data_IF_133416709299
#
_entry.id   IF_133416709299
#
_cell.length_a   1.000
_cell.length_b   1.000
_cell.length_c   1.000
_cell.angle_alpha   90.00
_cell.angle_beta   90.00
_cell.angle_gamma   90.00
#
_symmetry.space_group_name_H-M   'P 1'
#
loop_
_entity.id
_entity.type
_entity.pdbx_description
1 polymer ?
#
# COMPACT_ATOMS: atom_id res chain seq x y z
N UNK A 1 21.47 10.41 16.91
CA UNK A 1 19.70 9.99 16.38
C UNK A 1 19.62 11.26 15.43
N UNK A 2 18.77 10.76 14.11
CA UNK A 2 18.30 11.97 13.82
C UNK A 2 16.78 12.06 13.95
N UNK A 3 16.48 13.58 13.97
CA UNK A 3 14.82 14.29 14.30
C UNK A 3 14.07 13.66 13.33
N UNK A 4 12.93 12.90 13.97
CA UNK A 4 11.82 12.69 13.29
C UNK A 4 10.40 13.06 14.16
N UNK A 5 9.50 13.63 13.25
CA UNK A 5 8.23 13.61 13.20
C UNK A 5 6.99 12.54 12.63
N UNK A 6 6.15 12.11 13.24
CA UNK A 6 4.81 11.01 12.95
C UNK A 6 3.49 11.51 12.98
N UNK A 7 2.79 11.17 12.18
CA UNK A 7 0.98 11.23 12.37
C UNK A 7 0.80 10.24 11.97
N UNK A 8 -0.45 9.78 12.64
CA UNK A 8 -1.33 8.98 12.24
C UNK A 8 -2.62 9.26 12.52
N UNK A 9 -4.03 8.39 12.13
CA UNK A 9 -5.01 8.37 11.92
C UNK A 9 -5.54 8.78 13.31
N UNK A 10 -6.69 9.65 13.53
CA UNK A 10 -7.15 10.40 15.00
C UNK A 10 -7.60 9.03 15.35
N UNK A 11 -8.21 8.00 14.77
CA UNK A 11 -9.46 6.84 15.48
C UNK A 11 -8.28 5.60 14.23
N UNK A 12 -7.90 4.16 14.68
CA UNK A 12 -7.76 3.23 13.98
C UNK A 12 -8.48 2.28 14.53
N UNK A 13 -9.44 1.87 14.11
CA UNK A 13 -10.67 0.62 14.89
C UNK A 13 -10.34 -0.43 14.11
N UNK A 14 -9.65 -0.96 14.99
CA UNK A 14 -9.49 -2.46 14.44
C UNK A 14 -10.38 -3.81 14.92
N UNK A 15 -11.00 -5.20 14.50
CA UNK A 15 -11.21 -6.09 14.96
C UNK A 15 -12.28 -6.92 13.77
N UNK A 16 -12.52 -8.21 14.38
CA UNK A 16 -13.45 -9.06 13.40
C UNK A 16 -15.10 -8.05 14.07
N UNK A 17 -15.54 -8.01 12.71
CA UNK A 17 -16.35 -7.61 12.62
C UNK A 17 -16.48 -5.95 12.94
N UNK A 18 -15.85 -5.03 13.13
CA UNK A 18 -15.93 -3.89 13.39
C UNK A 18 -16.47 -2.81 12.56
N UNK A 19 -16.69 -3.46 11.19
CA UNK A 19 -17.67 -3.37 10.19
C UNK A 19 -18.81 -2.52 10.69
N UNK A 20 -19.42 -3.12 11.75
CA UNK A 20 -20.78 -2.61 12.21
C UNK A 20 -20.67 -1.21 13.51
N UNK A 21 -19.22 -0.78 13.16
CA UNK A 21 -18.94 0.42 13.87
C UNK A 21 -19.12 1.41 13.15
N UNK A 22 -19.14 1.10 11.94
CA UNK A 22 -18.90 2.29 10.60
C UNK A 22 -20.34 3.51 11.15
N UNK A 23 -21.43 2.85 11.73
CA UNK A 23 -22.20 4.13 11.56
C UNK A 23 -22.02 4.93 12.95
N UNK A 24 -21.33 4.88 14.29
CA UNK A 24 -20.33 5.30 15.11
C UNK A 24 -19.63 6.43 14.81
N UNK A 25 -19.00 5.96 13.44
CA UNK A 25 -17.58 6.61 13.30
C UNK A 25 -18.43 7.86 11.81
N UNK A 26 -19.37 7.50 11.21
CA UNK A 26 -19.86 8.63 10.63
C UNK A 26 -20.65 9.39 11.32
N UNK A 27 -21.57 9.35 12.38
CA UNK A 27 -21.60 10.34 13.29
C UNK A 27 -20.58 11.24 14.19
N UNK A 28 -19.22 10.30 14.59
CA UNK A 28 -18.58 11.12 15.03
C UNK A 28 -18.20 12.43 14.29
N UNK A 29 -17.99 12.01 12.79
CA UNK A 29 -17.34 12.92 12.17
C UNK A 29 -18.62 13.67 11.52
N UNK A 30 -19.80 13.75 12.18
CA UNK A 30 -20.75 14.70 11.92
C UNK A 30 -21.58 14.31 10.25
N UNK A 31 -21.00 13.41 9.74
CA UNK A 31 -21.55 12.84 8.18
C UNK A 31 -22.86 13.14 8.56
N UNK A 32 -24.13 13.55 7.58
CA UNK A 32 -25.27 13.49 7.39
C UNK A 32 -25.64 12.42 5.83
N UNK A 33 -24.63 12.99 4.48
CA UNK A 33 -25.10 11.83 3.35
C UNK A 33 -23.11 11.44 3.15
N UNK A 34 -23.21 9.51 3.47
CA UNK A 34 -21.77 9.59 2.80
C UNK A 34 -21.95 9.31 1.59
N UNK A 35 -20.85 9.48 0.53
CA UNK A 35 -20.40 8.82 -0.37
C UNK A 35 -19.24 7.75 -0.36
N UNK A 36 -19.61 5.89 -0.81
CA UNK A 36 -18.69 5.32 -1.02
C UNK A 36 -18.01 5.20 -2.47
N UNK A 37 -17.09 5.68 -2.16
CA UNK A 37 -15.85 5.36 -3.12
C UNK A 37 -14.99 3.64 -3.41
N UNK A 38 -15.14 3.28 -4.47
CA UNK A 38 -14.88 1.77 -4.26
C UNK A 38 -15.08 1.75 -5.64
N UNK A 39 -14.91 -0.18 -5.83
CA UNK A 39 -14.46 -0.55 -7.33
C UNK A 39 -15.95 -1.55 -7.67
N UNK A 40 -15.97 -1.80 -8.92
CA UNK A 40 -17.08 -2.92 -9.28
C UNK A 40 -16.49 -4.22 -9.33
N UNK A 41 -15.47 -4.97 -8.82
CA UNK A 41 -15.40 -5.58 -8.14
C UNK A 41 -16.09 -6.27 -6.75
N UNK A 42 -15.80 -5.00 -6.05
CA UNK A 42 -16.58 -5.10 -4.80
C UNK A 42 -17.64 -5.26 -4.34
N UNK A 43 -18.52 -4.47 -5.37
CA UNK A 43 -19.79 -4.40 -5.73
C UNK A 43 -20.14 -6.03 -6.27
N UNK A 44 -19.82 -6.46 -7.22
CA UNK A 44 -20.33 -7.97 -7.41
C UNK A 44 -20.01 -9.14 -6.62
N UNK A 45 -19.29 -8.55 -5.47
CA UNK A 45 -19.17 -9.52 -4.47
C UNK A 45 -19.82 -9.21 -3.37
N UNK A 46 -20.82 -7.75 -3.76
CA UNK A 46 -21.69 -7.69 -2.75
C UNK A 46 -20.99 -6.92 -1.22
N UNK A 47 -19.72 -7.08 -1.52
CA UNK A 47 -19.15 -6.01 0.08
C UNK A 47 -19.85 -4.77 0.13
N UNK A 48 -20.01 -4.01 -1.31
CA UNK A 48 -20.87 -2.59 -1.58
C UNK A 48 -22.10 -2.40 -0.45
N UNK A 49 -23.09 -4.03 -0.59
CA UNK A 49 -24.53 -3.68 -0.23
C UNK A 49 -24.32 -3.90 1.42
N UNK A 50 -23.39 -4.58 1.69
CA UNK A 50 -23.03 -5.03 3.33
C UNK A 50 -22.78 -3.53 4.20
N UNK A 51 -21.89 -2.96 3.50
CA UNK A 51 -21.71 -0.89 3.85
C UNK A 51 -22.68 -0.50 3.66
N UNK A 52 -23.94 -0.27 2.53
CA UNK A 52 -24.66 0.07 2.45
C UNK A 52 -25.42 -0.17 3.52
N UNK A 53 -26.23 -1.35 3.88
CA UNK A 53 -27.26 -1.93 4.38
C UNK A 53 -27.13 -1.71 6.07
N UNK A 54 -25.89 -1.43 6.38
CA UNK A 54 -25.16 -1.31 8.04
C UNK A 54 -25.84 0.12 8.40
N UNK A 55 -25.01 1.27 7.03
CA UNK A 55 -25.17 2.86 7.13
C UNK A 55 -26.70 2.73 6.69
N UNK A 56 -27.64 2.74 5.78
CA UNK A 56 -28.77 2.99 5.58
C UNK A 56 -29.69 2.40 7.19
N UNK A 57 -29.77 1.20 7.44
CA UNK A 57 -30.24 1.26 8.69
C UNK A 57 -30.48 2.20 9.59
N UNK A 58 -29.47 2.80 9.65
CA UNK A 58 -28.70 3.83 10.56
C UNK A 58 -29.91 5.08 10.21
N UNK A 59 -30.29 5.17 9.35
CA UNK A 59 -31.43 6.23 8.29
C UNK A 59 -30.14 7.36 7.57
N UNK A 60 -28.62 7.05 7.42
CA UNK A 60 -27.91 7.69 7.15
C UNK A 60 -27.67 7.58 5.19
N UNK A 61 -27.91 8.86 4.66
CA UNK A 61 -28.07 8.71 3.18
C UNK A 61 -26.94 8.23 2.56
N UNK A 62 -26.95 7.47 1.32
CA UNK A 62 -26.27 7.17 0.87
C UNK A 62 -25.72 7.41 -0.40
N UNK A 63 -24.79 7.32 -1.54
CA UNK A 63 -24.51 7.54 -2.89
C UNK A 63 -23.18 6.82 -2.85
N UNK A 64 -22.99 6.65 -4.04
CA UNK A 64 -21.79 5.53 -4.55
C UNK A 64 -21.11 6.15 -6.00
N UNK A 65 -19.86 5.87 -5.50
CA UNK A 65 -19.23 6.50 -7.21
C UNK A 65 -18.16 4.73 -7.08
N UNK A 66 -18.22 3.76 -7.98
CA UNK A 66 -18.10 2.81 -8.05
C UNK A 66 -17.29 2.28 -9.44
N UNK A 67 -16.65 3.39 -10.24
CA UNK A 67 -15.83 3.19 -11.47
C UNK A 67 -14.09 3.59 -11.42
N UNK A 68 -13.84 2.50 -10.33
CA UNK A 68 -12.36 3.17 -9.71
C UNK A 68 -11.67 1.70 -10.66
N UNK A 69 -10.59 2.13 -11.63
CA UNK A 69 -9.99 1.24 -11.72
C UNK A 69 -8.08 0.96 -11.17
N UNK A 70 -7.72 -0.09 -11.60
CA UNK A 70 -6.49 -0.01 -10.91
C UNK A 70 -5.80 0.55 -11.96
N UNK A 71 -4.35 1.81 -10.98
CA UNK A 71 -4.14 3.21 -11.34
C UNK A 71 -5.20 4.45 -11.44
N UNK A 72 -5.39 4.90 -10.69
CA UNK A 72 -6.35 5.63 -11.00
C UNK A 72 -6.12 7.26 -11.28
N UNK A 73 -6.89 7.90 -12.18
CA UNK A 73 -6.49 8.92 -12.82
C UNK A 73 -7.06 9.90 -12.70
N UNK A 74 -6.53 11.35 -13.29
CA UNK A 74 -7.19 12.28 -12.93
C UNK A 74 -8.52 12.41 -13.00
N UNK A 75 -8.97 12.29 -14.29
CA UNK A 75 -10.42 12.30 -14.98
C UNK A 75 -11.33 11.03 -14.02
N UNK A 76 -10.80 9.88 -13.52
CA UNK A 76 -11.66 9.57 -12.36
C UNK A 76 -12.06 10.57 -11.06
N UNK A 77 -10.84 11.01 -10.54
CA UNK A 77 -10.97 11.90 -9.73
C UNK A 77 -12.05 13.30 -9.85
N UNK A 78 -11.94 13.75 -10.82
CA UNK A 78 -12.71 14.47 -11.30
C UNK A 78 -14.34 14.03 -11.46
N UNK A 79 -14.29 12.89 -12.03
CA UNK A 79 -15.62 12.41 -11.63
C UNK A 79 -16.33 12.46 -10.61
N UNK A 80 -15.57 11.24 -9.71
CA UNK A 80 -15.78 11.09 -8.08
C UNK A 80 -16.03 12.54 -7.73
N UNK A 81 -15.47 13.56 -7.60
CA UNK A 81 -15.66 14.22 -7.09
C UNK A 81 -17.07 15.45 -7.39
N UNK A 82 -17.29 15.34 -8.82
CA UNK A 82 -18.65 15.60 -8.94
C UNK A 82 -19.87 14.93 -8.29
N UNK A 83 -19.74 13.77 -8.44
CA UNK A 83 -20.48 12.90 -7.51
C UNK A 83 -20.74 13.43 -5.97
N UNK A 84 -19.54 13.48 -5.66
CA UNK A 84 -19.66 14.22 -4.65
C UNK A 84 -20.01 15.36 -4.16
N UNK A 85 -20.25 16.23 -4.89
CA UNK A 85 -20.19 17.77 -4.83
C UNK A 85 -21.93 17.78 -4.94
N UNK A 86 -22.18 17.07 -5.91
CA UNK A 86 -23.80 17.06 -6.83
C UNK A 86 -24.84 16.68 -6.10
N UNK A 87 -24.61 15.41 -5.56
CA UNK A 87 -25.22 15.05 -4.13
C UNK A 87 -25.35 15.17 -2.63
N UNK A 88 -24.11 16.32 -2.87
CA UNK A 88 -24.41 17.18 -1.02
C UNK A 88 -23.92 16.09 0.05
N UNK A 89 -23.03 15.02 -0.14
CA UNK A 89 -22.32 13.88 0.46
C UNK A 89 -21.25 15.26 1.31
N UNK A 90 -21.02 14.56 2.48
CA UNK A 90 -20.20 15.71 3.48
C UNK A 90 -19.19 14.62 4.52
N UNK A 91 -19.06 13.54 3.86
CA UNK A 91 -17.90 12.34 4.07
C UNK A 91 -17.41 11.31 2.91
N UNK A 92 -16.84 10.91 3.01
CA UNK A 92 -15.94 9.89 2.23
C UNK A 92 -15.76 8.62 2.96
N UNK A 93 -16.72 7.29 2.28
CA UNK A 93 -15.95 5.88 3.07
C UNK A 93 -15.07 5.25 1.64
N UNK A 94 -13.62 5.17 1.53
CA UNK A 94 -13.05 4.68 1.10
C UNK A 94 -12.74 3.32 1.48
N UNK A 95 -13.48 2.41 0.49
CA UNK A 95 -13.88 1.37 1.04
C UNK A 95 -13.30 0.41 -0.27
N UNK A 96 -12.62 -0.14 -0.27
CA UNK A 96 -11.20 -0.77 -1.28
C UNK A 96 -9.67 -1.58 -0.97
N UNK A 97 -8.96 -1.50 -1.85
CA UNK A 97 -7.24 -1.72 -1.67
C UNK A 97 -7.20 0.07 -1.93
N UNK A 98 -5.81 0.24 -2.58
CA UNK A 98 -5.06 1.59 -2.56
C UNK A 98 -5.80 2.33 -3.56
N UNK A 99 -6.22 1.82 -5.02
CA UNK A 99 -7.17 2.89 -5.29
C UNK A 99 -8.01 3.71 -4.82
N UNK A 100 -9.18 2.89 -4.64
CA UNK A 100 -10.14 3.71 -4.46
C UNK A 100 -9.86 5.02 -3.33
N UNK A 101 -8.73 4.34 -2.18
CA UNK A 101 -8.65 5.03 -1.22
C UNK A 101 -7.51 6.59 -1.64
N UNK A 102 -6.75 6.37 -2.66
CA UNK A 102 -6.41 7.62 -3.39
C UNK A 102 -7.04 8.37 -4.03
N UNK A 103 -7.94 7.82 -4.58
CA UNK A 103 -8.99 8.53 -5.52
C UNK A 103 -9.84 9.43 -4.02
N UNK A 104 -10.25 8.89 -2.92
CA UNK A 104 -10.99 9.60 -2.48
C UNK A 104 -10.35 10.46 -1.49
N UNK A 105 -8.77 10.60 -1.14
CA UNK A 105 -8.40 11.51 -0.53
C UNK A 105 -7.97 12.62 -1.40
N UNK A 106 -7.80 12.39 -2.63
CA UNK A 106 -7.92 13.51 -3.63
C UNK A 106 -9.35 14.34 -3.93
N UNK A 107 -10.87 13.33 -3.90
CA UNK A 107 -11.81 14.03 -4.05
C UNK A 107 -11.80 15.16 -2.55
N UNK A 108 -11.58 14.45 -1.51
CA UNK A 108 -11.29 15.38 -0.30
C UNK A 108 -10.81 16.38 -0.42
N UNK A 109 -9.57 16.41 -0.80
CA UNK A 109 -9.42 17.99 -1.36
C UNK A 109 -9.87 18.88 -2.43
N UNK A 110 -10.47 18.14 -3.53
CA UNK A 110 -11.12 19.15 -4.73
C UNK A 110 -12.29 19.39 -4.33
N UNK A 111 -12.87 18.59 -3.01
CA UNK A 111 -14.35 18.89 -2.79
C UNK A 111 -13.71 20.10 -2.15
N UNK A 112 -13.07 20.01 -1.12
CA UNK A 112 -12.81 21.14 -0.37
C UNK A 112 -12.31 22.78 -0.85
N UNK A 113 -11.49 22.49 -1.54
CA UNK A 113 -11.00 23.11 -2.28
C UNK A 113 -10.44 23.90 -4.17
N UNK A 114 -11.75 22.52 -4.31
CA UNK A 114 -11.13 22.94 -5.88
C UNK A 114 -9.86 22.81 -7.00
N UNK A 115 -9.95 23.16 -8.53
CA UNK A 115 -9.24 23.16 -8.93
C UNK A 115 -9.08 21.57 -9.73
N UNK A 116 -7.38 21.69 -10.32
CA UNK A 116 -7.07 19.83 -10.22
C UNK A 116 -6.15 19.53 -9.37
N UNK A 117 -6.20 18.17 -9.34
CA UNK A 117 -5.44 17.52 -8.43
C UNK A 117 -4.02 17.62 -8.92
N UNK A 118 -4.02 17.90 -10.05
CA UNK A 118 -2.50 18.21 -10.76
C UNK A 118 -1.88 19.45 -9.84
N UNK A 119 -2.60 20.31 -9.25
CA UNK A 119 -1.69 21.68 -8.38
C UNK A 119 -1.82 21.39 -7.39
N UNK A 120 -2.06 19.84 -6.54
CA UNK A 120 -1.42 19.62 -5.65
C UNK A 120 -0.44 18.50 -5.63
N UNK A 121 0.61 18.41 -6.67
CA UNK A 121 1.53 17.19 -6.54
C UNK A 121 2.57 18.06 -5.69
N UNK A 122 3.35 17.09 -5.50
CA UNK A 122 4.12 16.98 -4.82
C UNK A 122 4.09 17.15 -3.20
N UNK A 123 5.07 18.04 -2.28
CA UNK A 123 5.00 17.74 -0.46
C UNK A 123 4.21 18.76 -0.21
N UNK A 124 3.03 18.66 0.93
CA UNK A 124 2.85 19.87 1.86
C UNK A 124 1.81 21.10 1.15
N UNK A 125 1.24 20.56 -0.25
CA UNK A 125 0.56 21.78 -1.05
C UNK A 125 -1.09 21.77 -1.11
N UNK A 126 -1.89 21.04 -0.04
CA UNK A 126 -3.04 20.98 0.62
C UNK A 126 -3.17 22.21 1.40
N UNK A 127 -3.98 23.23 0.92
CA UNK A 127 -4.08 24.10 1.78
C UNK A 127 -4.18 24.09 3.54
N UNK A 128 -4.71 22.85 3.91
CA UNK A 128 -5.56 22.77 5.14
C UNK A 128 -6.69 21.44 5.58
N UNK A 129 -7.22 20.99 6.12
CA UNK A 129 -8.16 19.75 6.02
C UNK A 129 -8.81 19.50 5.13
N UNK A 130 -8.79 18.27 4.43
CA UNK A 130 -9.92 18.00 3.76
C UNK A 130 -11.54 17.37 4.53
N UNK A 131 -12.19 16.77 3.04
CA UNK A 131 -13.65 16.39 3.69
C UNK A 131 -13.10 15.04 4.35
N UNK A 132 -13.76 14.72 5.05
CA UNK A 132 -14.02 13.93 6.27
C UNK A 132 -14.16 12.58 5.42
N UNK A 133 -12.93 11.33 5.60
CA UNK A 133 -12.31 10.36 5.25
C UNK A 133 -12.63 8.85 6.06
N UNK A 134 -13.71 8.29 5.97
CA UNK A 134 -13.62 6.64 6.40
C UNK A 134 -12.55 5.91 5.85
N UNK A 135 -11.02 5.25 6.56
CA UNK A 135 -11.03 4.40 4.94
C UNK A 135 -10.86 3.12 5.56
N UNK A 136 -11.47 2.05 4.64
CA UNK A 136 -11.62 0.63 4.76
C UNK A 136 -11.47 -0.45 4.14
N UNK A 137 -10.19 -0.72 4.70
CA UNK A 137 -9.23 -1.44 3.64
C UNK A 137 -10.03 -2.96 3.63
N UNK A 138 -10.14 -3.79 2.34
CA UNK A 138 -10.35 -4.93 1.55
C UNK A 138 -9.30 -5.26 1.11
N UNK A 139 -7.76 -5.16 1.21
CA UNK A 139 -6.77 -5.82 0.82
C UNK A 139 -5.25 -5.40 2.28
N UNK A 140 -4.54 -6.64 2.84
CA UNK A 140 -3.70 -6.58 3.46
C UNK A 140 -2.09 -5.75 2.91
N UNK A 141 -2.24 -4.74 2.49
CA UNK A 141 -1.14 -4.64 1.08
C UNK A 141 -0.32 -3.33 1.46
N UNK A 142 -1.18 -2.06 1.15
CA UNK A 142 -0.72 -0.76 0.62
C UNK A 142 -0.40 -0.01 1.72
N UNK A 143 -1.46 -0.03 3.23
CA UNK A 143 -1.76 0.75 4.45
C UNK A 143 -2.17 2.03 3.64
N UNK A 144 -2.73 2.15 2.75
CA UNK A 144 -3.04 3.60 2.45
C UNK A 144 -3.93 4.24 3.26
N UNK A 145 -4.72 3.10 4.70
CA UNK A 145 -5.97 3.37 5.49
C UNK A 145 -5.05 4.09 6.35
N UNK A 146 -3.44 4.29 6.42
CA UNK A 146 -2.62 5.32 7.57
C UNK A 146 -1.36 5.99 7.14
N UNK A 147 -2.13 6.17 5.29
CA UNK A 147 -1.07 7.14 4.88
C UNK A 147 -1.38 8.21 4.53
N UNK A 148 -0.28 9.48 4.56
CA UNK A 148 -0.33 10.75 3.90
C UNK A 148 -0.08 10.93 2.33
N UNK A 149 -0.35 9.73 1.30
CA UNK A 149 -0.30 9.71 0.18
C UNK A 149 -0.88 9.84 -0.48
N UNK A 150 -1.24 10.27 -1.98
CA UNK A 150 -2.78 9.54 -2.60
C UNK A 150 -1.77 9.99 -4.18
N UNK A 151 -1.90 8.79 -5.00
CA UNK A 151 -1.14 8.70 -6.09
C UNK A 151 -1.95 8.26 -6.91
N UNK A 152 -2.16 9.28 -8.41
CA UNK A 152 -2.92 9.31 -9.32
C UNK A 152 -1.90 9.40 -10.72
N UNK A 153 -2.22 9.17 -11.51
CA UNK A 153 -2.44 8.93 -13.36
C UNK A 153 -2.64 10.19 -13.73
N UNK A 154 -1.41 10.62 -13.95
CA UNK A 154 -2.00 11.88 -15.17
C UNK A 154 -1.60 11.25 -16.42
N UNK A 155 -2.66 10.94 -17.28
CA UNK A 155 -2.53 10.29 -18.26
C UNK A 155 -2.04 10.79 -19.79
N UNK A 156 -1.97 12.83 -19.68
CA UNK A 156 -1.64 13.48 -20.31
C UNK A 156 -0.23 13.49 -20.68
N UNK A 157 0.45 13.31 -19.08
CA UNK A 157 1.77 13.05 -19.11
C UNK A 157 2.45 12.03 -18.64
N UNK A 158 1.58 10.90 -18.87
CA UNK A 158 1.86 9.56 -18.53
C UNK A 158 2.62 8.94 -17.57
N UNK A 159 2.02 9.60 -16.36
CA UNK A 159 3.17 10.02 -15.33
C UNK A 159 2.22 10.07 -14.00
N UNK A 160 2.70 9.22 -12.80
CA UNK A 160 2.40 8.98 -11.70
C UNK A 160 2.62 10.12 -10.62
N UNK A 161 1.69 11.13 -10.75
CA UNK A 161 1.67 12.11 -10.09
C UNK A 161 1.16 11.52 -8.22
N UNK A 162 2.30 11.75 -6.93
CA UNK A 162 2.11 11.93 -6.15
C UNK A 162 1.91 13.13 -4.76
N UNK A 163 0.84 13.19 -3.97
CA UNK A 163 0.02 14.51 -3.62
C UNK A 163 0.31 13.88 -2.21
N UNK A 164 1.17 14.30 -1.21
CA UNK A 164 1.71 14.27 0.29
C UNK A 164 1.53 15.09 0.95
N UNK A 165 0.31 15.57 2.02
CA UNK A 165 0.32 15.80 2.92
C UNK A 165 -0.41 15.33 4.03
N UNK A 166 -0.15 15.73 4.90
CA UNK A 166 -1.03 15.16 6.47
C UNK A 166 -2.09 15.39 6.83
N UNK A 167 -2.81 16.30 5.90
CA UNK A 167 -4.47 16.46 5.28
C UNK A 167 -4.76 14.97 4.85
N UNK A 168 -3.95 14.50 4.13
CA UNK A 168 -4.80 13.71 3.42
C UNK A 168 -4.76 11.97 4.10
N UNK A 169 -4.30 12.20 5.21
CA UNK A 169 -4.84 10.80 6.59
C UNK A 169 -6.02 10.82 6.69
N UNK A 170 -6.67 9.87 6.83
CA UNK A 170 -8.19 9.52 6.67
C UNK A 170 -8.61 10.14 8.34
N UNK A 171 -9.33 10.59 8.44
CA UNK A 171 -9.67 10.67 9.73
C UNK A 171 -9.98 9.24 10.62
N UNK A 172 -10.64 8.17 10.13
CA UNK A 172 -10.73 6.88 10.89
C UNK A 172 -10.28 5.79 9.83
N UNK A 173 -9.31 5.38 10.50
CA UNK A 173 -8.93 3.76 9.51
C UNK A 173 -9.66 2.96 10.24
N UNK A 174 -11.02 1.87 9.60
CA UNK A 174 -11.69 0.89 9.71
C UNK A 174 -11.35 -0.45 9.34
N UNK A 175 -10.49 -1.19 10.42
CA UNK A 175 -9.52 -2.73 10.12
C UNK A 175 -10.22 -3.38 10.77
N UNK A 176 -11.32 -4.53 9.44
CA UNK A 176 -11.87 -5.47 10.03
C UNK A 176 -11.52 -6.60 9.02
N UNK A 177 -11.00 -7.51 9.98
CA UNK A 177 -10.42 -8.71 9.10
C UNK A 177 -11.20 -9.02 8.01
N UNK A 178 -12.40 -9.47 8.64
CA UNK A 178 -13.18 -10.36 7.31
C UNK A 178 -13.22 -9.53 6.47
N UNK A 179 -12.65 -8.14 6.28
CA UNK A 179 -13.27 -7.46 4.75
C UNK A 179 -11.99 -8.34 3.57
N UNK A 180 -10.46 -8.65 4.07
CA UNK A 180 -10.02 -9.27 3.96
C UNK A 180 -10.14 -10.96 3.23
N UNK A 181 -11.12 -11.59 4.10
CA UNK A 181 -10.91 -12.96 3.77
C UNK A 181 -11.67 -13.49 2.60
N UNK A 182 -12.35 -12.47 1.55
CA UNK A 182 -12.91 -12.93 0.31
C UNK A 182 -11.91 -12.56 -1.15
N UNK A 183 -10.75 -11.93 -0.43
CA UNK A 183 -9.99 -11.88 -1.27
C UNK A 183 -9.31 -13.41 -2.68
N UNK A 184 -8.49 -13.24 -3.62
CA UNK A 184 -8.18 -14.43 -4.75
C UNK A 184 -7.09 -14.72 -3.72
N UNK A 185 -6.93 -16.03 -4.02
CA UNK A 185 -5.33 -16.76 -3.03
C UNK A 185 -4.16 -15.42 -3.58
N UNK A 186 -3.80 -15.04 -5.22
CA UNK A 186 -3.15 -14.50 -5.91
C UNK A 186 -2.97 -12.78 -4.99
N UNK A 187 -4.23 -12.27 -4.99
CA UNK A 187 -4.67 -11.38 -4.60
C UNK A 187 -3.78 -10.99 -3.52
N UNK A 188 -4.51 -11.97 -1.86
CA UNK A 188 -3.59 -11.93 -1.15
C UNK A 188 -2.38 -12.45 -0.85
N UNK A 189 -1.15 -13.29 -1.91
CA UNK A 189 -0.34 -13.37 -1.91
C UNK A 189 0.89 -12.36 -2.08
N UNK A 190 -0.01 -11.76 -3.55
CA UNK A 190 0.72 -10.21 -3.87
C UNK A 190 0.78 -8.77 -2.84
N UNK A 191 -0.96 -8.68 -1.95
CA UNK A 191 -0.49 -7.52 -1.36
C UNK A 191 -0.39 -8.06 0.34
N UNK A 192 -0.41 -8.93 0.35
CA UNK A 192 0.60 -9.14 1.30
C UNK A 192 1.64 -9.24 1.72
N UNK A 193 2.76 -9.44 0.58
CA UNK A 193 4.09 -9.23 0.39
C UNK A 193 4.59 -8.05 0.12
N UNK A 194 3.50 -7.19 -0.71
CA UNK A 194 3.52 -6.06 -0.75
C UNK A 194 3.73 -5.27 0.41
N UNK A 195 3.14 -5.80 1.44
CA UNK A 195 3.07 -5.08 2.49
C UNK A 195 4.79 -5.13 3.37
N UNK A 196 4.46 -6.73 2.95
CA UNK A 196 6.37 -7.24 4.36
C UNK A 196 7.29 -6.14 3.32
N UNK A 197 7.57 -6.03 1.99
CA UNK A 197 8.35 -5.51 1.48
C UNK A 197 8.35 -3.88 2.13
N UNK A 198 7.43 -3.06 1.90
CA UNK A 198 6.86 -1.73 2.71
C UNK A 198 7.80 -1.78 4.04
N UNK A 199 7.44 -2.80 4.85
CA UNK A 199 7.91 -2.84 6.44
C UNK A 199 9.46 -2.98 6.18
N UNK A 200 10.05 -4.09 5.31
CA UNK A 200 11.83 -3.94 5.05
C UNK A 200 12.03 -2.69 4.39
N UNK A 201 11.67 -2.19 3.39
CA UNK A 201 11.90 -1.49 2.52
C UNK A 201 11.92 0.01 4.13
N UNK A 202 11.21 0.43 4.44
CA UNK A 202 10.83 1.13 5.97
C UNK A 202 12.14 0.73 6.99
N UNK A 203 12.65 -0.45 7.13
CA UNK A 203 13.64 -1.03 8.00
C UNK A 203 14.86 -0.54 7.61
N UNK A 204 14.76 -0.84 6.46
CA UNK A 204 16.37 -0.71 6.05
C UNK A 204 16.90 1.06 5.35
N UNK A 205 15.69 1.20 5.50
CA UNK A 205 15.84 3.34 4.57
C UNK A 205 17.10 3.91 5.18
N UNK A 206 17.64 4.85 4.50
CA UNK A 206 18.20 5.87 5.05
C UNK A 206 17.23 6.76 6.26
N UNK A 207 16.04 6.74 5.95
CA UNK A 207 15.34 7.55 6.67
C UNK A 207 14.77 6.88 8.08
N UNK A 208 15.24 5.86 8.01
CA UNK A 208 14.99 4.57 8.94
C UNK A 208 15.00 5.64 10.73
N UNK A 209 13.99 5.54 11.89
CA UNK A 209 14.04 5.99 13.12
C UNK A 209 13.67 4.78 14.11
N UNK A 210 13.55 4.93 15.18
CA UNK A 210 13.40 4.06 16.08
C UNK A 210 11.67 3.91 16.23
N UNK A 211 11.35 4.90 15.86
CA UNK A 211 9.36 5.04 16.07
C UNK A 211 9.29 4.02 14.54
N UNK A 212 10.02 3.92 12.97
CA UNK A 212 9.80 3.64 12.00
C UNK A 212 9.81 1.99 12.57
N UNK A 213 11.06 1.79 12.85
CA UNK A 213 11.71 0.26 13.14
C UNK A 213 11.05 -0.38 14.16
N UNK A 214 10.24 0.21 15.08
CA UNK A 214 9.22 -0.63 15.80
C UNK A 214 7.65 -1.17 15.18
N UNK A 215 7.66 -0.40 14.26
CA UNK A 215 6.42 -0.63 13.03
C UNK A 215 6.76 -2.02 12.37
N UNK A 216 8.34 -1.44 11.42
CA UNK A 216 8.61 -2.58 10.70
C UNK A 216 8.81 -3.81 11.30
N UNK A 217 9.39 -3.69 12.62
CA UNK A 217 9.67 -5.30 12.82
C UNK A 217 8.20 -6.17 13.37
N UNK A 218 7.36 -5.64 14.17
CA UNK A 218 6.24 -5.56 14.13
C UNK A 218 5.13 -6.31 13.01
N UNK A 219 5.18 -5.44 11.65
CA UNK A 219 4.66 -5.91 10.66
C UNK A 219 5.51 -7.03 10.07
N UNK A 220 6.81 -7.18 9.94
CA UNK A 220 7.47 -8.23 9.28
C UNK A 220 7.34 -9.30 10.05
N UNK A 221 6.94 -9.72 11.25
CA UNK A 221 7.25 -10.62 12.33
C UNK A 221 5.86 -11.30 12.25
N UNK A 222 4.73 -9.94 12.00
CA UNK A 222 2.86 -10.68 11.95
C UNK A 222 2.57 -11.08 10.72
N UNK A 223 3.14 -10.75 9.43
CA UNK A 223 3.24 -10.81 8.00
C UNK A 223 3.89 -12.01 7.66
N UNK A 224 5.24 -12.38 8.23
CA UNK A 224 6.43 -13.41 7.74
C UNK A 224 5.32 -14.68 8.14
N UNK A 225 5.49 -14.71 9.69
CA UNK A 225 4.45 -15.57 9.90
C UNK A 225 3.39 -16.27 9.71
N UNK A 226 2.81 -15.26 9.54
CA UNK A 226 1.37 -15.79 9.11
C UNK A 226 0.64 -15.92 7.74
N UNK A 227 1.60 -15.11 6.94
CA UNK A 227 1.45 -14.70 4.89
C UNK A 227 0.72 -16.33 4.59
N UNK A 228 2.03 -17.07 4.55
CA UNK A 228 1.83 -19.10 3.78
C UNK A 228 0.13 -19.45 4.19
N UNK A 229 -0.23 -18.92 6.09
CA UNK A 229 -1.53 -19.72 6.15
C UNK A 229 -2.52 -18.56 5.76
N UNK A 230 -2.57 -17.65 5.68
CA UNK A 230 -3.59 -16.69 4.55
C UNK A 230 -3.44 -17.23 3.50
N UNK A 231 -2.52 -16.85 2.82
CA UNK A 231 -2.64 -17.34 1.10
C UNK A 231 -3.13 -19.04 1.06
N UNK A 232 -2.95 -19.86 1.90
CA UNK A 232 -3.24 -21.21 1.85
C UNK A 232 -4.82 -21.48 2.25
N UNK A 233 -5.14 -20.22 3.08
CA UNK A 233 -6.96 -20.53 3.78
C UNK A 233 -7.23 -19.12 4.28
N UNK A 234 -7.65 -18.32 3.64
CA UNK A 234 -8.31 -16.94 3.48
C UNK A 234 -9.08 -17.64 4.34
N UNK A 235 -9.86 -18.37 5.27
CA UNK A 235 -11.13 -18.23 6.43
C UNK A 235 -10.02 -18.36 7.37
N UNK A 236 -8.90 -18.39 7.60
CA UNK A 236 -7.86 -18.25 9.19
C UNK A 236 -8.18 -16.77 9.55
N UNK A 237 -9.04 -16.61 10.72
CA UNK A 237 -9.04 -15.79 11.01
C UNK A 237 -8.08 -14.72 11.67
N UNK A 238 -6.99 -15.49 12.69
CA UNK A 238 -6.28 -15.00 13.29
C UNK A 238 -4.88 -14.69 12.08
N UNK A 239 -4.93 -15.47 10.77
CA UNK A 239 -3.88 -15.15 9.98
C UNK A 239 -4.05 -13.79 9.11
N UNK A 240 -6.09 -13.60 9.00
CA UNK A 240 -6.15 -12.39 8.47
C UNK A 240 -5.94 -11.40 9.46
N UNK A 241 -6.31 -11.40 10.67
CA UNK A 241 -5.96 -10.46 11.91
C UNK A 241 -4.79 -10.40 11.57
N UNK A 242 -3.43 -11.10 11.67
CA UNK A 242 -2.00 -10.99 11.41
C UNK A 242 -1.40 -9.98 10.44
N UNK A 243 -2.55 -10.39 9.33
CA UNK A 243 -1.64 -9.58 7.93
C UNK A 243 -2.56 -8.04 7.87
N UNK A 244 -3.82 -8.16 8.52
CA UNK A 244 -4.07 -6.73 8.79
C UNK A 244 -3.46 -5.71 8.98
N UNK A 245 -3.26 -6.18 10.43
CA UNK A 245 -2.29 -5.47 11.59
C UNK A 245 -0.85 -5.23 11.22
N UNK A 246 -0.57 -6.36 10.67
CA UNK A 246 0.88 -6.17 9.78
C UNK A 246 0.73 -5.49 8.52
N UNK A 247 0.39 -4.94 7.85
CA UNK A 247 -0.04 -4.07 6.61
C UNK A 247 -0.30 -2.33 7.35
N UNK A 248 -1.03 -2.39 8.34
CA UNK A 248 -1.14 -1.11 9.10
C UNK A 248 0.25 -0.79 9.51
N UNK A 249 0.88 -1.69 9.94
CA UNK A 249 2.24 -1.07 10.84
C UNK A 249 3.41 -0.72 9.78
N UNK A 250 3.01 -1.77 8.53
CA UNK A 250 4.15 -1.41 7.60
C UNK A 250 3.70 -0.55 7.07
N UNK A 251 2.49 0.05 6.91
CA UNK A 251 1.64 1.80 6.57
C UNK A 251 2.53 2.65 7.50
N UNK A 252 2.34 2.45 8.09
CA UNK A 252 2.73 3.20 9.26
C UNK A 252 4.03 3.78 9.60
N UNK A 253 4.83 2.95 9.03
CA UNK A 253 6.48 2.48 9.27
C UNK A 253 7.32 3.25 7.85
N UNK A 254 6.53 3.24 6.69
CA UNK A 254 7.14 3.54 5.09
C UNK A 254 6.39 5.01 5.44
N UNK A 255 5.70 5.72 5.68
CA UNK A 255 5.05 6.58 5.71
C UNK A 255 6.36 7.89 6.07
N UNK A 256 6.86 7.57 6.80
CA UNK A 256 7.83 8.11 8.04
C UNK A 256 9.32 7.99 7.64
N UNK A 257 9.58 6.56 7.29
CA UNK A 257 10.92 5.91 7.15
C UNK A 257 11.52 6.08 5.29
N UNK A 258 10.24 5.83 4.25
CA UNK A 258 10.26 6.21 2.95
C UNK A 258 10.71 4.39 2.67
N UNK A 259 10.50 4.65 1.14
CA UNK A 259 11.07 3.44 0.63
C UNK A 259 11.92 3.11 -0.34
N UNK A 260 12.51 1.88 -0.96
CA UNK A 260 13.77 2.26 -1.62
C UNK A 260 13.74 1.56 -3.06
N UNK A 261 14.63 0.99 -3.16
CA UNK A 261 14.86 0.20 -4.84
C UNK A 261 13.54 -0.48 -5.32
N UNK A 262 13.49 -1.14 -4.78
CA UNK A 262 12.32 -2.15 -5.22
C UNK A 262 11.34 -1.54 -5.09
N UNK A 263 10.54 -0.29 -4.94
CA UNK A 263 9.27 0.27 -5.08
C UNK A 263 9.75 1.36 -6.19
N UNK A 264 11.46 1.78 -5.79
CA UNK A 264 11.39 2.66 -6.97
C UNK A 264 11.16 1.84 -8.45
N UNK A 265 11.90 0.42 -9.04
CA UNK A 265 12.13 -0.12 -9.81
C UNK A 265 10.91 -1.03 -10.62
N UNK A 266 9.98 -1.12 -9.25
CA UNK A 266 8.65 -1.68 -9.83
C UNK A 266 7.70 -0.94 -9.88
N UNK A 267 7.30 0.19 -9.73
CA UNK A 267 6.27 1.13 -10.33
C UNK A 267 6.73 1.54 -12.48
N UNK A 268 7.82 1.51 -12.73
CA UNK A 268 8.14 1.08 -14.06
C UNK A 268 7.39 -0.25 -14.49
N UNK A 269 7.71 -0.76 -13.83
CA UNK A 269 7.43 -2.52 -14.22
C UNK A 269 5.76 -2.56 -14.27
N UNK A 270 5.27 -2.19 -13.28
CA UNK A 270 3.43 -1.98 -13.30
C UNK A 270 3.08 -1.05 -14.09
N UNK A 271 3.85 0.00 -14.76
CA UNK A 271 3.08 1.06 -15.31
C UNK A 271 3.40 0.93 -16.97
N UNK A 272 4.62 -0.16 -17.43
CA UNK A 272 4.53 -0.34 -18.77
C UNK A 272 4.08 -1.60 -19.24
N UNK A 273 3.87 -3.06 -18.54
CA UNK A 273 3.57 -4.08 -18.36
C UNK A 273 2.29 -4.84 -18.15
N UNK A 274 1.73 -3.22 -17.01
CA UNK A 274 0.69 -4.34 -16.12
C UNK A 274 0.17 -5.05 -15.13
N UNK A 275 1.94 -5.30 -15.11
CA UNK A 275 2.34 -6.35 -13.85
C UNK A 275 1.79 -5.66 -12.31
N UNK A 276 1.44 -6.45 -11.71
CA UNK A 276 0.79 -6.49 -10.69
C UNK A 276 1.50 -6.16 -9.61
N UNK A 277 1.13 -4.62 -8.82
CA UNK A 277 2.59 -4.17 -8.12
C UNK A 277 2.80 -5.01 -6.85
N UNK A 278 2.39 -6.19 -6.43
CA UNK A 278 3.41 -6.73 -5.11
C UNK A 278 3.82 -7.94 -6.14
N UNK A 279 3.74 -8.35 -7.35
CA UNK A 279 4.29 -9.18 -7.95
C UNK A 279 5.49 -9.14 -8.15
N UNK A 280 5.54 -7.45 -8.87
CA UNK A 280 6.46 -6.36 -9.34
C UNK A 280 7.95 -6.75 -8.39
N UNK A 281 6.89 -6.13 -7.45
CA UNK A 281 8.25 -5.93 -5.38
C UNK A 281 8.79 -7.35 -5.59
N UNK A 282 7.72 -8.33 -5.22
CA UNK A 282 8.69 -10.07 -5.42
C UNK A 282 9.43 -10.48 -5.97
N UNK A 283 9.33 -9.87 -7.21
CA UNK A 283 10.27 -10.26 -8.13
C UNK A 283 11.98 -9.73 -7.96
N UNK A 284 11.75 -8.83 -7.82
CA UNK A 284 12.62 -7.55 -7.49
C UNK A 284 13.20 -7.83 -6.52
N UNK A 285 12.51 -8.13 -5.39
CA UNK A 285 13.14 -8.22 -3.75
C UNK A 285 14.60 -8.87 -3.83
N UNK A 286 14.50 -10.40 -3.86
CA UNK A 286 15.78 -10.74 -3.92
C UNK A 286 17.26 -10.52 -4.56
N UNK A 287 17.26 -9.67 -5.86
CA UNK A 287 18.00 -9.24 -6.74
C UNK A 287 18.47 -7.77 -6.37
N UNK A 288 17.30 -7.22 -5.46
CA UNK A 288 17.85 -5.98 -4.75
C UNK A 288 18.21 -5.97 -3.26
N UNK A 289 18.03 -7.44 -2.85
CA UNK A 289 18.53 -7.46 -1.25
C UNK A 289 19.99 -7.87 -1.39
N UNK A 290 20.22 -8.56 -2.68
CA UNK A 290 21.57 -9.37 -2.96
C UNK A 290 22.40 -7.68 -3.27
N UNK A 291 21.70 -7.11 -4.13
CA UNK A 291 22.79 -5.71 -4.08
C UNK A 291 23.02 -4.91 -3.29
N UNK A 292 21.87 -4.91 -1.91
CA UNK A 292 22.06 -4.00 -0.78
C UNK A 292 22.64 -4.48 0.23
N UNK A 293 23.30 -6.09 -0.24
CA UNK A 293 23.91 -6.78 1.66
C UNK A 293 25.26 -6.03 1.56
N UNK A 294 25.76 -5.14 1.26
CA UNK A 294 26.99 -4.66 1.19
C UNK A 294 26.98 -3.41 1.99
N UNK A 295 25.35 -3.13 2.16
CA UNK A 295 25.11 -1.57 2.92
C UNK A 295 24.61 -2.39 4.19
N UNK A 296 24.64 -3.59 4.21
CA UNK A 296 23.35 -3.84 5.97
C UNK A 296 24.60 -3.80 7.12
N UNK A 297 24.26 -3.34 7.85
CA UNK A 297 24.50 -3.52 9.28
C UNK A 297 23.94 -4.41 10.16
N UNK A 298 23.42 -5.57 10.37
CA UNK A 298 22.71 -6.70 10.51
C UNK A 298 21.35 -6.49 10.60
N UNK A 299 21.04 -5.85 10.06
CA UNK A 299 19.46 -6.03 10.07
C UNK A 299 18.74 -6.81 8.96
N UNK A 300 20.00 -7.60 8.52
CA UNK A 300 19.66 -8.96 7.31
C UNK A 300 18.94 -10.03 8.32
N UNK A 301 19.60 -10.33 9.52
CA UNK A 301 19.41 -11.48 10.11
C UNK A 301 17.90 -11.08 11.01
N UNK A 302 17.93 -9.87 11.57
CA UNK A 302 16.78 -9.81 11.83
C UNK A 302 15.51 -10.24 10.93
N UNK A 303 15.62 -9.66 10.07
CA UNK A 303 14.46 -10.13 8.57
C UNK A 303 14.17 -11.29 8.48
N UNK A 304 15.55 -11.71 8.63
CA UNK A 304 15.18 -13.43 8.08
C UNK A 304 14.59 -14.27 8.93
N UNK A 305 15.13 -13.55 10.45
CA UNK A 305 14.35 -14.59 11.35
C UNK A 305 12.40 -14.67 11.64
N UNK A 306 12.23 -13.14 10.95
CA UNK A 306 10.66 -12.86 10.92
C UNK A 306 10.43 -13.91 9.71
N UNK A 307 10.31 -13.71 8.81
CA UNK A 307 10.11 -14.45 7.16
C UNK A 307 10.43 -16.33 7.08
N UNK A 308 11.21 -16.81 8.13
CA UNK A 308 12.14 -18.17 8.12
C UNK A 308 10.79 -18.71 8.72
N UNK A 309 10.59 -20.24 8.23
CA UNK A 309 9.89 -21.00 8.98
C UNK A 309 10.92 -22.15 9.77
N UNK A 310 12.47 -21.99 9.62
CA UNK A 310 12.87 -22.63 10.86
C UNK A 310 12.99 -21.77 12.02
N UNK A 311 12.56 -22.38 13.08
CA UNK A 311 12.36 -21.41 14.44
C UNK A 311 13.97 -21.08 15.35
N UNK A 312 14.43 -22.15 15.13
CA UNK A 312 15.92 -22.26 15.66
C UNK A 312 17.03 -20.89 14.97
N UNK A 313 17.08 -20.30 16.12
CA UNK A 313 18.50 -19.01 15.15
C UNK A 313 19.41 -19.75 14.65
N UNK A 314 19.69 -19.11 13.32
CA UNK A 314 20.84 -19.00 12.28
C UNK A 314 22.35 -19.09 12.90
N UNK A 315 23.04 -20.11 13.43
CA UNK A 315 24.19 -19.62 13.58
C UNK A 315 25.57 -19.54 12.11
N UNK A 316 26.18 -18.12 12.18
CA UNK A 316 26.94 -17.70 11.55
C UNK A 316 25.62 -17.36 10.25
N UNK A 317 25.26 -16.46 10.17
CA UNK A 317 23.99 -15.70 9.43
C UNK A 317 24.65 -15.43 8.34
N UNK A 318 24.43 -15.51 7.37
CA UNK A 318 25.28 -14.55 6.03
C UNK A 318 24.21 -13.96 4.59
N UNK A 319 23.78 -12.84 4.22
CA UNK A 319 22.81 -12.39 3.37
C UNK A 319 22.80 -13.64 2.16
N UNK A 320 23.40 -14.15 1.75
CA UNK A 320 22.74 -14.75 0.76
C UNK A 320 21.49 -15.97 1.51
N UNK A 321 21.32 -16.09 2.34
CA UNK A 321 20.63 -16.98 3.58
C UNK A 321 19.50 -16.48 3.35
N UNK A 322 19.07 -15.05 3.70
CA UNK A 322 17.75 -14.47 3.39
C UNK A 322 17.19 -14.14 2.01
N UNK A 323 18.43 -14.15 0.75
CA UNK A 323 17.86 -14.36 -0.11
C UNK A 323 17.10 -15.79 -0.59
N UNK A 324 17.72 -16.74 -0.43
CA UNK A 324 17.26 -17.93 -0.88
C UNK A 324 15.96 -18.13 0.20
N UNK A 325 15.94 -17.43 1.22
CA UNK A 325 14.64 -17.95 2.19
C UNK A 325 13.32 -16.53 1.22
N UNK A 326 13.49 -15.44 0.74
CA UNK A 326 12.50 -14.58 -0.05
C UNK A 326 12.45 -15.43 -0.92
N UNK A 327 13.09 -16.71 -1.88
CA UNK A 327 13.01 -17.04 -3.06
C UNK A 327 12.06 -18.40 -2.79
N UNK A 328 12.20 -19.26 -1.36
CA UNK A 328 11.28 -19.87 -0.74
C UNK A 328 9.48 -19.40 -0.27
N UNK A 329 9.86 -18.26 -0.14
CA UNK A 329 8.66 -17.76 0.44
C UNK A 329 8.06 -17.28 -1.23
N UNK A 330 8.85 -16.37 -1.91
CA UNK A 330 7.73 -16.33 -3.17
C UNK A 330 7.23 -17.74 -4.00
N UNK A 331 8.21 -18.50 -4.40
CA UNK A 331 7.85 -19.73 -4.94
C UNK A 331 6.68 -20.15 -3.99
N UNK A 332 6.55 -20.52 -2.53
CA UNK A 332 5.50 -20.99 -1.56
C UNK A 332 4.40 -20.19 -2.00
N UNK A 333 4.16 -18.96 -2.10
CA UNK A 333 3.07 -18.10 -2.66
C UNK A 333 2.77 -18.19 -3.91
N UNK A 334 3.50 -19.35 -4.89
CA UNK A 334 3.22 -18.62 -6.47
C UNK A 334 3.62 -17.97 -7.09
N UNK A 335 4.77 -17.01 -6.84
CA UNK A 335 4.27 -15.40 -7.41
C UNK A 335 5.28 -16.12 -9.00
N UNK A 336 5.58 -15.60 -9.85
CA UNK A 336 6.76 -16.02 -10.78
C UNK A 336 8.26 -15.59 -10.43
N UNK A 337 9.22 -16.25 -11.06
CA UNK A 337 10.54 -16.29 -10.60
C UNK A 337 10.82 -15.16 -11.21
N UNK A 338 11.00 -14.89 -12.46
CA UNK A 338 11.87 -13.08 -13.53
C UNK A 338 10.11 -12.76 -13.66
N UNK A 339 11.15 -11.07 -13.94
CA UNK A 339 10.10 -10.48 -14.54
C UNK A 339 9.70 -10.98 -16.32
N UNK A 340 10.60 -11.54 -16.64
CA UNK A 340 10.01 -12.44 -18.54
C UNK A 340 9.09 -13.17 -18.55
N UNK A 341 8.61 -13.74 -17.24
CA UNK A 341 7.74 -14.47 -17.37
C UNK A 341 6.29 -14.01 -17.03
N UNK A 342 6.28 -12.43 -16.78
CA UNK A 342 5.32 -11.42 -16.48
C UNK A 342 5.36 -10.30 -17.74
N UNK A 343 5.98 -10.74 -18.15
CA UNK A 343 6.31 -10.56 -20.42
C UNK A 343 6.98 -9.06 -19.96
N UNK A 344 7.98 -8.77 -19.15
CA UNK A 344 8.82 -7.70 -19.16
C UNK A 344 10.15 -7.79 -20.14
N UNK A 345 10.04 -7.21 -21.34
CA UNK A 345 11.36 -7.64 -22.35
C UNK A 345 12.67 -6.10 -21.79
N UNK A 346 13.65 -6.76 -22.75
CA UNK A 346 15.10 -6.32 -22.50
C UNK A 346 14.70 -4.81 -23.02
N UNK A 347 14.69 -4.40 -24.31
CA UNK A 347 13.97 -3.30 -25.24
C UNK A 347 14.25 -2.44 -23.88
N UNK A 348 13.42 -2.38 -23.12
CA UNK A 348 12.32 -1.88 -22.44
C UNK A 348 12.99 -1.52 -21.07
N UNK A 349 14.30 -2.03 -20.92
CA UNK A 349 14.86 -1.43 -19.52
C UNK A 349 15.39 0.20 -19.29
N UNK A 350 15.84 0.27 -20.09
CA UNK A 350 16.78 1.61 -20.92
C UNK A 350 15.66 2.57 -19.97
N UNK A 351 14.22 2.68 -20.19
CA UNK A 351 13.26 3.14 -20.11
C UNK A 351 12.60 3.57 -18.87
N UNK A 352 12.51 1.88 -18.06
CA UNK A 352 12.28 1.87 -17.07
C UNK A 352 13.18 2.30 -16.16
N UNK A 353 14.54 2.20 -16.14
CA UNK A 353 15.65 2.81 -15.43
C UNK A 353 15.77 4.06 -15.30
N UNK A 354 15.53 4.79 -16.69
CA UNK A 354 15.22 6.39 -16.58
C UNK A 354 14.05 6.67 -15.45
N UNK A 355 12.95 6.13 -15.48
CA UNK A 355 11.44 6.48 -14.68
C UNK A 355 11.91 6.06 -13.51
N UNK A 356 12.65 5.00 -13.27
CA UNK A 356 13.04 4.36 -11.78
C UNK A 356 13.65 5.77 -11.16
N UNK A 357 14.59 6.19 -11.99
CA UNK A 357 15.77 7.03 -11.30
C UNK A 357 15.23 8.54 -11.06
N UNK A 358 13.77 9.07 -11.39
CA UNK A 358 12.94 9.91 -11.08
C UNK A 358 12.52 9.54 -9.72
N UNK A 359 11.90 8.71 -9.28
CA UNK A 359 11.98 7.95 -7.74
C UNK A 359 12.38 8.82 -6.29
N UNK A 360 11.75 9.27 -5.77
CA UNK A 360 12.30 10.22 -4.48
C UNK A 360 12.86 8.71 -3.58
N UNK A 361 12.19 7.41 -3.88
CA UNK A 361 12.79 6.28 -3.02
C UNK A 361 14.02 5.70 -3.21
N UNK A 362 14.38 6.00 -4.25
CA UNK A 362 16.06 5.94 -4.74
C UNK A 362 17.05 6.34 -3.77
N UNK A 363 16.84 7.43 -3.17
CA UNK A 363 17.49 8.51 -2.31
C UNK A 363 17.41 7.94 -0.86
N UNK A 364 16.75 6.95 -0.42
CA UNK A 364 16.44 6.24 0.79
C UNK A 364 16.98 4.99 0.68
N UNK A 365 17.15 4.41 -0.19
CA UNK A 365 17.87 3.29 -0.22
C UNK A 365 18.90 3.11 0.51
N UNK A 366 19.21 2.05 1.10
CA UNK A 366 20.60 2.21 1.99
C UNK A 366 21.91 1.68 1.15
N UNK A 367 22.05 1.63 0.12
CA UNK A 367 23.17 1.60 -0.87
C UNK A 367 23.06 2.55 -2.06
N UNK A 368 23.60 3.49 -2.20
CA UNK A 368 23.68 4.41 -3.47
C UNK A 368 23.57 3.35 -4.72
N UNK A 369 22.46 3.73 -5.13
CA UNK A 369 22.19 3.33 -6.62
C UNK A 369 22.38 4.11 -7.97
N UNK A 370 23.04 3.68 -8.60
CA UNK A 370 23.18 4.58 -10.17
C UNK A 370 21.87 3.99 -11.19
N UNK A 371 21.92 5.07 -12.15
CA UNK A 371 21.34 4.38 -13.52
C UNK A 371 21.85 3.30 -13.83
N UNK A 372 23.27 2.82 -13.95
CA UNK A 372 23.72 1.76 -14.43
C UNK A 372 23.22 0.85 -13.88
N UNK A 373 23.36 0.39 -12.10
CA UNK A 373 23.16 -0.22 -11.19
C UNK A 373 21.81 -0.37 -11.52
N UNK A 374 20.17 0.16 -12.04
CA UNK A 374 19.22 -0.24 -12.28
C UNK A 374 18.87 -1.10 -13.20
N UNK A 375 19.51 -0.79 -14.45
CA UNK A 375 19.63 -1.18 -15.32
C UNK A 375 20.36 -2.69 -15.63
N UNK A 376 21.32 -2.88 -14.76
CA UNK A 376 22.39 -4.45 -14.35
C UNK A 376 21.27 -5.17 -13.56
N UNK A 377 20.30 -4.11 -12.65
CA UNK A 377 19.42 -5.01 -11.72
C UNK A 377 18.09 -5.39 -12.33
N UNK A 378 17.85 -5.15 -13.37
CA UNK A 378 16.70 -5.10 -14.38
C UNK A 378 17.06 -6.26 -15.04
N UNK A 379 17.90 -6.50 -15.35
CA UNK A 379 18.76 -7.55 -16.20
C UNK A 379 18.90 -8.93 -15.71
N UNK A 380 19.36 -8.50 -14.49
CA UNK A 380 19.30 -9.57 -13.31
C UNK A 380 18.00 -10.44 -13.33
N UNK A 381 16.82 -9.33 -13.25
CA UNK A 381 15.77 -9.61 -12.48
C UNK A 381 14.41 -10.58 -13.55
N UNK A 382 15.35 -10.80 -14.87
CA UNK A 382 14.70 -11.11 -16.24
C UNK A 382 15.09 -12.52 -16.38
#
# INVERSE_FOLDING_TARGET
>A
MKDYTFKVPQDIVFGVGSLKRLPELLEKSGSKKMMVVSDRGLEKLGVIQKVLDIVEAEGIETVSFLDILPNPTVDMVNAATKVYKESGATSIVALGGGSPMDVAKAVGVLARYGGSITEYEGAHLVPGPIEPIIAIPTTAGTGSEVTAFSVITDTSRNYKLTVFSYELLPKYALLDPEMIMSVPPMVAASCGIDALIHAWEAYTSLGASPFSDAMAEKAMELIGGNIRRFVANRKDEEAACALMSGSMFAGIAFAWARLGDVHAMSHPVSAFFGVQHGVANSILLPVIVEYNALADHGRYEKIYNYISEEKEPVKDFKPEMLVEEIKKLNASLGIPKTLSEVGVTEDKIPQMAADAMKSGNIAANPRQTTLKDVEMLYRKAL
#
